data_IF_284322343904
#
_entry.id   IF_284322343904
#
_cell.length_a   1.000
_cell.length_b   1.000
_cell.length_c   1.000
_cell.angle_alpha   90.00
_cell.angle_beta   90.00
_cell.angle_gamma   90.00
#
_symmetry.space_group_name_H-M   'P 1'
#
loop_
_entity.id
_entity.type
_entity.pdbx_description
1 polymer ?
#
# COMPACT_ATOMS: atom_id res chain seq x y z
N UNK A 1 29.42 14.99 13.55
CA UNK A 1 29.75 15.20 12.02
C UNK A 1 28.36 15.41 11.60
N UNK A 2 27.84 16.62 11.00
CA UNK A 2 26.89 17.24 10.28
C UNK A 2 27.09 16.91 8.78
N UNK A 3 26.40 15.94 7.93
CA UNK A 3 26.13 15.61 6.94
C UNK A 3 25.21 16.69 6.34
N UNK A 4 25.46 17.93 5.85
CA UNK A 4 25.16 18.89 5.10
C UNK A 4 25.52 18.77 3.77
N UNK A 5 24.79 17.61 2.86
CA UNK A 5 25.06 17.52 2.02
C UNK A 5 24.11 18.67 1.18
N UNK A 6 25.40 19.39 0.68
CA UNK A 6 25.67 20.92 -0.37
C UNK A 6 24.98 20.30 -1.68
N UNK A 7 23.14 20.33 -1.93
CA UNK A 7 22.84 19.69 -3.48
C UNK A 7 22.59 21.04 -4.13
N UNK A 8 23.23 20.93 -5.56
CA UNK A 8 23.19 22.45 -6.12
C UNK A 8 22.20 22.48 -6.86
N UNK A 9 21.78 23.79 -7.26
CA UNK A 9 20.69 24.02 -8.05
C UNK A 9 19.31 24.76 -7.43
N UNK A 10 18.79 25.69 -7.58
CA UNK A 10 17.71 26.59 -7.36
C UNK A 10 16.58 26.11 -6.68
N UNK A 11 16.26 25.46 -5.71
CA UNK A 11 14.91 24.59 -4.97
C UNK A 11 14.23 25.54 -4.21
N UNK A 12 13.00 25.46 -5.03
CA UNK A 12 11.88 26.08 -4.52
C UNK A 12 12.03 26.68 -2.99
N UNK A 13 12.05 27.87 -2.40
CA UNK A 13 11.95 27.71 -0.85
C UNK A 13 11.33 26.67 -0.33
N UNK A 14 11.25 25.83 0.62
CA UNK A 14 10.99 24.78 1.02
C UNK A 14 10.51 25.16 2.60
N UNK A 15 9.26 25.58 3.13
CA UNK A 15 9.18 26.31 4.36
C UNK A 15 10.21 25.02 5.44
N UNK A 16 10.80 24.97 5.52
CA UNK A 16 11.97 24.21 6.57
C UNK A 16 11.38 23.34 7.16
N UNK A 17 10.45 22.09 7.03
CA UNK A 17 10.95 20.87 7.95
C UNK A 17 11.55 20.32 8.18
N UNK A 18 12.13 19.96 9.44
CA UNK A 18 13.58 19.56 10.05
C UNK A 18 12.97 18.01 9.82
N UNK A 19 13.88 17.38 9.13
CA UNK A 19 14.34 15.72 8.58
C UNK A 19 15.11 15.16 9.36
N UNK A 20 14.59 14.04 9.98
CA UNK A 20 15.84 13.37 10.93
C UNK A 20 15.82 12.10 9.69
N UNK A 21 16.94 11.80 8.99
CA UNK A 21 17.49 11.19 8.46
C UNK A 21 17.88 9.52 9.25
N UNK A 22 17.26 8.30 8.99
CA UNK A 22 17.80 7.39 9.60
C UNK A 22 18.79 6.31 9.00
N UNK A 23 18.20 6.00 7.80
CA UNK A 23 18.63 5.38 6.55
C UNK A 23 18.43 5.91 5.58
N UNK A 24 19.15 5.38 4.13
CA UNK A 24 19.70 5.99 3.11
C UNK A 24 20.33 4.37 2.66
N UNK A 25 19.45 4.08 1.47
CA UNK A 25 19.53 3.18 0.40
C UNK A 25 19.17 3.11 -0.78
N UNK A 26 20.14 2.64 -2.08
CA UNK A 26 19.13 2.75 -3.22
C UNK A 26 17.70 2.55 -3.56
N UNK A 27 17.20 3.76 -3.38
CA UNK A 27 15.66 3.87 -4.05
C UNK A 27 14.98 4.17 -2.87
N UNK A 28 15.36 4.17 -1.41
CA UNK A 28 14.67 4.33 -0.14
C UNK A 28 15.06 5.41 0.88
N UNK A 29 14.84 6.38 1.07
CA UNK A 29 15.02 7.28 2.21
C UNK A 29 13.92 7.41 3.52
N UNK A 30 14.57 6.53 4.73
CA UNK A 30 14.06 6.30 6.30
C UNK A 30 14.17 7.62 6.63
N UNK A 31 13.26 8.16 7.66
CA UNK A 31 13.54 9.04 8.75
C UNK A 31 12.34 8.77 9.24
N UNK A 32 12.78 10.60 10.07
CA UNK A 32 11.60 10.91 11.02
C UNK A 32 11.41 12.32 11.01
N UNK A 33 10.04 13.21 10.57
CA UNK A 33 9.47 14.31 10.26
C UNK A 33 8.87 14.83 11.81
N UNK A 34 9.32 15.61 12.74
CA UNK A 34 8.76 15.66 14.53
C UNK A 34 8.85 14.17 15.24
N UNK A 35 9.58 12.98 14.99
CA UNK A 35 8.98 12.21 15.48
C UNK A 35 8.64 11.31 15.01
N UNK A 36 7.81 11.66 14.31
CA UNK A 36 7.10 10.36 13.04
C UNK A 36 7.75 10.04 12.21
N UNK A 37 7.69 8.57 11.96
CA UNK A 37 8.76 8.34 10.78
C UNK A 37 7.77 8.54 9.76
N UNK A 38 8.68 8.59 8.93
CA UNK A 38 8.48 9.24 7.01
C UNK A 38 9.26 8.32 6.28
N UNK A 39 8.89 7.61 5.03
CA UNK A 39 9.66 6.61 4.49
C UNK A 39 9.25 7.63 2.51
N UNK A 40 10.14 7.79 2.26
CA UNK A 40 10.06 8.13 0.63
C UNK A 40 10.70 6.88 -0.27
N UNK A 41 9.73 6.21 -1.00
CA UNK A 41 10.43 4.81 -1.81
C UNK A 41 10.23 5.24 -2.94
N UNK A 42 11.26 4.76 -3.61
CA UNK A 42 11.29 5.05 -5.38
C UNK A 42 10.23 3.96 -5.93
N UNK A 43 9.13 4.53 -6.76
CA UNK A 43 8.20 3.54 -7.34
C UNK A 43 8.03 3.74 -8.76
N UNK A 44 8.59 2.68 -9.18
CA UNK A 44 9.08 2.55 -10.97
C UNK A 44 7.58 2.20 -11.36
N UNK A 45 6.96 1.86 -10.53
CA UNK A 45 5.49 1.40 -11.48
C UNK A 45 4.75 2.68 -12.02
N UNK A 46 4.40 2.57 -13.48
CA UNK A 46 3.54 4.38 -13.49
C UNK A 46 2.04 4.02 -12.53
N UNK A 47 1.30 5.19 -12.59
CA UNK A 47 -0.13 5.25 -12.10
C UNK A 47 -1.09 4.61 -12.80
N UNK A 48 -1.97 4.29 -12.62
CA UNK A 48 -2.93 3.37 -13.33
C UNK A 48 -4.42 4.82 -13.73
N UNK A 49 -4.20 5.77 -12.54
CA UNK A 49 -4.89 6.75 -12.59
C UNK A 49 -4.25 8.19 -12.41
N UNK A 50 -5.01 9.11 -13.07
CA UNK A 50 -4.51 10.28 -11.86
C UNK A 50 -4.48 10.41 -10.26
N UNK A 51 -3.68 10.71 -10.20
CA UNK A 51 -3.74 11.31 -8.48
C UNK A 51 -5.14 12.36 -7.94
N UNK A 52 -5.39 11.73 -6.79
CA UNK A 52 -6.45 12.47 -6.40
C UNK A 52 -6.30 13.53 -5.09
N UNK A 53 -6.58 14.91 -5.36
CA UNK A 53 -5.98 15.70 -4.49
C UNK A 53 -6.92 15.59 -3.11
N UNK A 54 -5.91 16.07 -1.91
CA UNK A 54 -6.65 16.04 -0.82
C UNK A 54 -6.12 17.52 -0.39
N UNK A 55 -7.46 18.43 -0.61
CA UNK A 55 -7.06 19.56 -0.65
C UNK A 55 -7.03 20.18 0.83
N UNK A 56 -7.67 19.35 2.01
CA UNK A 56 -7.25 19.77 3.52
C UNK A 56 -5.85 19.85 3.92
N UNK A 57 -5.12 18.79 3.21
CA UNK A 57 -3.48 18.81 4.05
C UNK A 57 -2.58 18.84 2.71
N UNK A 58 -3.47 20.16 1.53
CA UNK A 58 -2.70 19.90 -0.09
C UNK A 58 -1.84 18.92 -0.37
N UNK A 59 -2.21 17.71 -0.78
CA UNK A 59 -1.39 16.53 -0.60
C UNK A 59 -1.92 15.82 -2.05
N UNK A 60 -1.11 15.40 -2.91
CA UNK A 60 -1.88 14.12 -3.56
C UNK A 60 -1.61 12.69 -3.35
N UNK A 61 -2.88 12.49 -3.48
CA UNK A 61 -2.93 10.50 -3.10
C UNK A 61 -3.09 9.90 -4.49
N UNK A 62 -2.49 8.12 -4.24
CA UNK A 62 -3.04 7.70 -5.03
C UNK A 62 -3.84 7.47 -5.40
N UNK A 63 -4.67 6.89 -6.37
CA UNK A 63 -5.82 6.46 -6.61
C UNK A 63 -6.58 5.65 -5.87
N UNK A 64 -8.01 4.73 -5.72
CA UNK A 64 -8.03 3.37 -4.85
C UNK A 64 -7.14 2.57 -6.01
N UNK A 65 -7.73 2.44 -7.23
CA UNK A 65 -6.85 1.98 -8.15
C UNK A 65 -5.85 1.16 -7.46
N UNK A 66 -4.64 2.55 -8.03
CA UNK A 66 -3.05 1.84 -7.56
C UNK A 66 -2.93 1.28 -6.16
N UNK A 67 -3.79 2.49 -5.04
CA UNK A 67 -3.49 1.94 -3.67
C UNK A 67 -3.75 0.49 -3.26
N UNK A 68 -5.14 -0.30 -4.07
CA UNK A 68 -5.43 -1.63 -4.21
C UNK A 68 -4.26 -2.71 -4.90
N UNK A 69 -3.89 -2.00 -6.17
CA UNK A 69 -2.75 -2.71 -6.68
C UNK A 69 -1.94 -3.12 -5.34
N UNK A 70 -1.22 -1.86 -4.87
CA UNK A 70 0.04 -2.25 -3.81
C UNK A 70 -0.28 -2.96 -2.29
N UNK A 71 -1.80 -3.06 -2.00
CA UNK A 71 -2.22 -4.04 -1.26
C UNK A 71 -2.45 -5.40 -1.80
N UNK A 72 -2.28 -6.15 -2.72
CA UNK A 72 -2.29 -6.94 -3.44
C UNK A 72 -0.81 -7.12 -3.89
N UNK A 73 0.05 -6.26 -4.23
CA UNK A 73 1.52 -6.85 -4.25
C UNK A 73 2.41 -6.90 -2.49
N UNK A 74 1.63 -6.19 -1.88
CA UNK A 74 1.47 -6.40 -0.14
C UNK A 74 1.44 -7.74 0.40
N UNK A 75 0.24 -8.34 -0.07
CA UNK A 75 -0.29 -9.42 0.29
C UNK A 75 0.34 -10.20 0.06
N UNK A 76 0.74 -10.77 -1.29
CA UNK A 76 1.45 -11.33 -2.25
C UNK A 76 3.07 -11.79 -1.74
N UNK A 77 3.66 -10.08 -0.87
CA UNK A 77 4.58 -10.41 -0.47
C UNK A 77 5.29 -11.07 1.33
N UNK A 78 4.25 -10.30 2.09
CA UNK A 78 4.44 -10.40 3.02
C UNK A 78 3.26 -10.95 3.77
N UNK A 79 1.80 -10.75 2.59
CA UNK A 79 0.58 -11.22 4.22
C UNK A 79 0.62 -10.86 5.12
N UNK A 80 1.00 -9.49 6.07
CA UNK A 80 0.74 -9.07 7.37
C UNK A 80 -1.09 -8.65 7.57
N UNK A 81 -1.33 -8.54 8.18
CA UNK A 81 -2.84 -8.30 8.68
C UNK A 81 -3.89 -7.49 7.84
N UNK A 82 -2.85 -6.08 8.55
CA UNK A 82 -3.58 -4.51 8.34
C UNK A 82 -3.76 -4.54 6.15
N UNK A 83 -2.78 -5.00 5.68
CA UNK A 83 -3.00 -5.65 4.12
C UNK A 83 -4.25 -6.42 3.64
N UNK A 84 -4.63 -7.45 4.23
CA UNK A 84 -6.12 -7.92 4.56
C UNK A 84 -7.31 -7.17 4.46
N UNK A 85 -7.04 -6.34 5.78
CA UNK A 85 -8.45 -5.37 6.14
C UNK A 85 -7.90 -4.33 5.50
N UNK A 86 -7.20 -3.44 4.64
CA UNK A 86 -7.17 -2.54 3.66
C UNK A 86 -7.91 -3.41 2.25
N UNK A 87 -7.37 -4.26 2.27
CA UNK A 87 -7.94 -5.16 0.83
C UNK A 87 -9.48 -4.87 0.87
N UNK A 88 -9.75 -5.83 2.15
CA UNK A 88 -11.22 -5.82 2.71
C UNK A 88 -12.21 -4.56 2.63
N UNK A 89 -11.86 -3.25 2.98
CA UNK A 89 -12.40 -2.14 2.35
C UNK A 89 -12.28 -1.74 0.70
N UNK A 90 -11.42 -2.08 0.60
CA UNK A 90 -11.42 -2.19 -1.13
C UNK A 90 -12.38 -2.53 -1.96
N UNK A 91 -12.74 -3.95 -1.33
CA UNK A 91 -13.19 -4.67 -2.27
C UNK A 91 -15.29 -4.43 -1.76
N UNK A 92 -14.73 -3.94 -0.82
CA UNK A 92 -16.60 -3.80 0.14
C UNK A 92 -16.99 -2.35 -0.74
N UNK A 93 -16.01 -1.21 -0.94
CA UNK A 93 -16.60 0.10 -0.49
C UNK A 93 -15.88 0.63 -2.15
N UNK A 94 -15.22 0.21 -2.91
CA UNK A 94 -14.66 0.74 -4.22
C UNK A 94 -14.69 -0.37 -5.26
N UNK A 95 -14.64 -1.51 -5.61
CA UNK A 95 -14.74 -2.71 -6.79
C UNK A 95 -14.41 -3.87 -6.39
N UNK A 96 -15.09 -5.00 -6.99
CA UNK A 96 -15.01 -6.22 -6.64
C UNK A 96 -13.32 -7.06 -7.05
N UNK A 97 -13.05 -7.98 -6.19
CA UNK A 97 -11.77 -8.13 -6.00
C UNK A 97 -11.18 -8.86 -7.89
N UNK A 98 -12.22 -9.68 -8.52
CA UNK A 98 -12.11 -9.74 -9.69
C UNK A 98 -10.86 -8.64 -10.59
N UNK A 99 -12.20 -7.38 -10.51
CA UNK A 99 -11.72 -5.96 -11.37
C UNK A 99 -9.73 -5.72 -10.66
N UNK A 100 -9.94 -5.49 -8.96
CA UNK A 100 -8.68 -5.14 -8.78
C UNK A 100 -7.73 -5.83 -9.34
N UNK A 101 -7.97 -6.93 -9.35
CA UNK A 101 -6.85 -8.05 -9.63
C UNK A 101 -6.63 -7.88 -11.91
N UNK A 102 -7.49 -7.35 -12.14
CA UNK A 102 -7.29 -6.80 -13.66
C UNK A 102 -6.37 -5.79 -13.48
N UNK A 103 -6.70 -4.78 -12.65
CA UNK A 103 -5.80 -3.42 -12.09
C UNK A 103 -3.96 -4.23 -12.05
N UNK A 104 -4.50 -5.02 -11.39
CA UNK A 104 -3.50 -5.28 -10.82
C UNK A 104 -2.22 -6.03 -11.92
N UNK A 105 -2.70 -6.56 -12.53
CA UNK A 105 -2.08 -7.17 -13.99
C UNK A 105 -1.72 -5.76 -14.80
N UNK A 106 -2.82 -4.92 -15.25
CA UNK A 106 -1.86 -4.26 -16.05
C UNK A 106 -0.98 -3.14 -15.39
N UNK A 107 -1.04 -3.31 -14.08
CA UNK A 107 -0.12 -2.22 -13.36
C UNK A 107 1.15 -2.76 -13.09
N UNK A 108 1.68 -4.35 -12.79
CA UNK A 108 2.51 -4.87 -12.71
C UNK A 108 2.66 -5.77 -14.14
N UNK A 109 2.12 -5.19 -15.29
CA UNK A 109 2.53 -5.86 -16.61
C UNK A 109 2.64 -8.07 -16.21
N UNK A 110 1.75 -8.26 -15.99
CA UNK A 110 2.16 -9.96 -15.63
C UNK A 110 0.65 -10.21 -15.49
N UNK A 111 0.90 -11.83 -16.45
CA UNK A 111 0.07 -12.29 -16.40
C UNK A 111 -0.48 -13.47 -15.72
N UNK A 112 0.65 -14.16 -14.76
CA UNK A 112 0.69 -15.03 -13.71
C UNK A 112 0.31 -14.16 -12.43
N UNK A 113 -0.94 -14.68 -11.82
CA UNK A 113 -1.67 -14.29 -10.21
C UNK A 113 -1.67 -15.21 -9.85
N UNK A 114 -1.55 -16.63 -9.89
CA UNK A 114 -1.56 -17.37 -9.07
C UNK A 114 -1.04 -17.55 -8.01
N UNK A 115 0.50 -16.81 -7.93
CA UNK A 115 1.11 -16.38 -6.75
C UNK A 115 0.48 -15.76 -5.34
N UNK A 116 -0.82 -14.71 -6.46
CA UNK A 116 -1.92 -13.67 -5.71
C UNK A 116 -2.59 -14.64 -5.28
N UNK A 117 -3.40 -15.26 -5.60
CA UNK A 117 -4.58 -16.14 -5.45
C UNK A 117 -4.19 -16.64 -4.06
N UNK A 118 -3.24 -17.80 -4.11
CA UNK A 118 -2.33 -18.20 -3.03
C UNK A 118 -2.15 -17.90 -1.93
N UNK A 119 -1.31 -16.46 -2.29
CA UNK A 119 -1.10 -15.25 -0.60
C UNK A 119 -2.51 -15.08 -0.87
N UNK A 120 -4.04 -15.09 -1.55
CA UNK A 120 -4.63 -14.51 -1.00
C UNK A 120 -6.08 -15.30 -0.22
N UNK A 121 -5.21 -16.69 -0.41
CA UNK A 121 -6.22 -17.63 0.52
C UNK A 121 -5.53 -18.11 1.80
N UNK A 122 -3.74 -17.68 1.88
CA UNK A 122 -3.16 -17.94 3.05
C UNK A 122 -2.75 -16.96 4.16
N UNK A 123 -3.43 -17.23 5.09
CA UNK A 123 -3.52 -16.34 6.30
C UNK A 123 -2.80 -16.67 7.37
N UNK A 124 -1.82 -17.71 7.57
CA UNK A 124 -0.86 -18.15 8.62
C UNK A 124 -0.51 -16.78 9.52
N UNK A 125 0.55 -16.04 8.72
CA UNK A 125 1.74 -15.04 9.08
C UNK A 125 0.44 -13.95 9.81
N UNK A 126 -0.41 -13.60 8.70
CA UNK A 126 -1.16 -12.70 9.36
C UNK A 126 -2.32 -13.21 10.99
N UNK A 127 -2.81 -14.30 10.61
CA UNK A 127 -3.21 -14.91 12.30
C UNK A 127 -2.13 -15.02 13.38
N UNK A 128 -0.70 -14.37 13.02
CA UNK A 128 0.75 -14.41 14.47
C UNK A 128 0.38 -12.90 14.64
N UNK A 129 -0.39 -11.88 13.80
CA UNK A 129 -0.62 -10.47 14.19
C UNK A 129 -1.39 -10.12 14.96
N UNK A 130 -1.36 -8.83 15.98
CA UNK A 130 -2.91 -8.55 16.36
C UNK A 130 -3.45 -7.57 15.22
N UNK A 131 -4.98 -7.62 15.62
CA UNK A 131 -5.86 -6.74 14.46
C UNK A 131 -5.05 -4.97 15.25
N UNK A 132 -4.89 -4.41 14.03
CA UNK A 132 -5.33 -3.11 13.97
C UNK A 132 -6.22 -2.45 14.38
N UNK A 133 -6.18 -1.03 14.91
CA UNK A 133 -7.13 -0.67 15.65
C UNK A 133 -8.27 -0.05 14.39
N UNK A 134 -9.38 -0.60 14.26
CA UNK A 134 -10.27 -0.26 12.98
C UNK A 134 -10.83 1.07 12.91
N UNK A 135 -12.15 1.68 12.16
CA UNK A 135 -12.90 2.65 12.13
C UNK A 135 -14.06 2.35 11.93
N UNK A 136 -14.03 0.86 12.06
CA UNK A 136 -15.97 0.65 12.06
C UNK A 136 -15.70 -0.63 12.27
N UNK A 137 -16.90 -1.42 13.15
CA UNK A 137 -17.19 -2.59 13.45
C UNK A 137 -16.69 -3.60 12.57
N UNK A 138 -16.06 -4.74 12.58
CA UNK A 138 -15.66 -5.72 11.51
C UNK A 138 -14.30 -6.34 12.41
N UNK A 139 -14.70 -7.91 12.49
CA UNK A 139 -13.97 -9.19 12.89
C UNK A 139 -12.89 -9.34 12.03
N UNK A 140 -12.32 -9.95 12.72
CA UNK A 140 -10.91 -11.02 11.63
C UNK A 140 -11.39 -12.16 11.34
N UNK A 141 -12.24 -13.32 11.95
CA UNK A 141 -12.55 -14.13 11.10
C UNK A 141 -13.67 -13.74 10.14
N UNK A 142 -14.46 -12.43 10.09
CA UNK A 142 -15.30 -11.91 8.82
C UNK A 142 -14.61 -11.77 7.85
N UNK A 143 -13.45 -10.97 8.00
CA UNK A 143 -12.74 -10.32 6.53
C UNK A 143 -11.99 -11.67 6.38
N UNK A 144 -11.35 -12.44 7.12
CA UNK A 144 -10.80 -14.00 6.52
C UNK A 144 -11.85 -14.45 5.67
N UNK A 145 -13.23 -14.88 6.27
CA UNK A 145 -14.27 -15.41 5.12
C UNK A 145 -15.16 -14.71 4.03
N UNK A 146 -14.59 -13.59 3.92
CA UNK A 146 -15.22 -12.87 2.99
C UNK A 146 -14.17 -12.99 1.44
N UNK A 147 -12.78 -12.65 2.07
CA UNK A 147 -11.81 -13.04 1.29
C UNK A 147 -11.74 -13.95 0.77
N UNK A 148 -11.89 -15.22 1.20
CA UNK A 148 -12.18 -16.67 0.82
C UNK A 148 -13.38 -16.76 0.51
N UNK A 149 -14.60 -16.20 -0.03
CA UNK A 149 -15.74 -16.70 -0.51
C UNK A 149 -15.11 -15.91 -2.09
N UNK A 150 -14.42 -14.30 -1.92
CA UNK A 150 -14.39 -13.79 -3.45
C UNK A 150 -12.82 -14.42 -4.11
N UNK A 151 -12.40 -15.25 -3.24
CA UNK A 151 -11.40 -16.03 -4.43
C UNK A 151 -12.09 -16.92 -5.09
N UNK A 152 -12.78 -18.11 -4.14
CA UNK A 152 -13.70 -19.06 -4.70
C UNK A 152 -14.13 -18.75 -5.98
N UNK A 153 -15.01 -17.87 -5.88
CA UNK A 153 -15.92 -17.29 -6.71
C UNK A 153 -14.84 -16.72 -8.26
N UNK A 154 -13.75 -16.59 -8.04
CA UNK A 154 -12.87 -16.37 -9.13
C UNK A 154 -12.37 -18.01 -9.76
N UNK A 155 -12.34 -19.33 -9.11
CA UNK A 155 -12.05 -20.09 -9.24
C UNK A 155 -12.61 -21.13 -10.30
N UNK A 156 -14.05 -20.84 -10.27
CA UNK A 156 -14.98 -20.94 -10.85
C UNK A 156 -15.66 -20.44 -12.43
#
# INVERSE_FOLDING_TARGET
MNLVAELPGDMPKVHGVAFTTRSVDTGALHGSVRGIRSSFLEYRYPLLQSRVSWDEVQTELAALDDLACMKLSAIAQRGAKKDFVDLYALVRDHRPLPALIEQYRKKYSTDDTAHLLYALAYFDDANAERIPVLLWDVDWPTIKQSIRTWVEDIAQ
#
